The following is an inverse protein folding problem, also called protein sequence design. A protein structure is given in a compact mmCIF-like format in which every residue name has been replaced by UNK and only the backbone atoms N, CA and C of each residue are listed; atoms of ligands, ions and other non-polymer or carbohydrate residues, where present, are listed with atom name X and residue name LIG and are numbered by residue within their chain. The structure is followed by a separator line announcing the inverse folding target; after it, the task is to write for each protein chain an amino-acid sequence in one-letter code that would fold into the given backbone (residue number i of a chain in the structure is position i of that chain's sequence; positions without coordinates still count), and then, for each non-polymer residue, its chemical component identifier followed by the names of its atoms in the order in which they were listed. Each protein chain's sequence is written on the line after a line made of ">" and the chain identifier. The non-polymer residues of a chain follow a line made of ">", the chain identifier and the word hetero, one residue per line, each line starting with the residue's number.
data_IF_214013590149
#
_entry.id   IF_214013590149
#
_cell.length_a   1.000
_cell.length_b   1.000
_cell.length_c   1.000
_cell.angle_alpha   90.00
_cell.angle_beta   90.00
_cell.angle_gamma   90.00
#
_symmetry.space_group_name_H-M   'P 1'
#
loop_
_entity.id
_entity.type
_entity.pdbx_description
1 polymer ?
#
# COMPACT_ATOMS: atom_id res chain seq x y z
N UNK A 1 85.25 11.28 15.74
CA UNK A 1 84.47 12.70 16.21
C UNK A 1 84.65 13.48 15.44
N UNK A 2 83.87 14.33 14.48
CA UNK A 2 82.05 14.09 15.09
C UNK A 2 81.79 14.34 13.65
N UNK A 3 80.74 13.97 13.54
CA UNK A 3 79.54 13.93 12.12
C UNK A 3 78.97 15.24 12.53
N UNK A 4 78.34 16.06 11.27
CA UNK A 4 77.67 17.09 11.10
C UNK A 4 76.99 16.84 9.54
N UNK A 5 76.25 16.08 9.89
CA UNK A 5 74.92 16.19 8.48
C UNK A 5 74.05 17.00 8.93
N UNK A 6 73.57 18.02 8.53
CA UNK A 6 72.67 19.08 8.52
C UNK A 6 71.65 19.19 7.40
N UNK A 7 70.64 19.06 7.51
CA UNK A 7 69.26 18.86 7.39
C UNK A 7 68.38 19.35 6.13
N UNK A 8 68.28 18.17 5.32
CA UNK A 8 67.65 18.18 4.48
C UNK A 8 66.35 18.84 4.84
N UNK A 9 65.96 20.50 4.33
CA UNK A 9 64.59 20.55 4.08
C UNK A 9 63.41 19.47 3.30
N UNK A 10 62.29 19.63 4.53
CA UNK A 10 60.96 18.90 4.32
C UNK A 10 60.56 19.53 3.28
N UNK A 11 60.01 19.17 1.91
CA UNK A 11 58.95 20.09 1.63
C UNK A 11 57.65 19.98 2.18
N UNK A 12 56.70 20.73 2.13
CA UNK A 12 55.07 20.36 2.88
C UNK A 12 54.66 19.25 1.98
N UNK A 13 54.35 18.17 3.05
CA UNK A 13 53.33 17.35 2.96
C UNK A 13 52.08 17.66 2.15
N UNK A 14 51.71 17.62 1.04
CA UNK A 14 50.62 18.02 0.50
C UNK A 14 49.62 17.60 0.87
N UNK A 15 48.41 17.97 1.40
CA UNK A 15 46.76 17.21 1.82
C UNK A 15 46.74 15.89 0.83
N UNK A 16 46.85 14.85 0.89
CA UNK A 16 46.43 13.76 0.64
C UNK A 16 44.40 14.10 0.40
N UNK A 17 44.34 13.89 -1.68
CA UNK A 17 42.94 14.11 -1.87
C UNK A 17 42.12 13.10 -0.74
N UNK A 18 40.88 13.47 -0.17
CA UNK A 18 40.18 12.55 0.52
C UNK A 18 39.67 11.85 -0.21
N UNK A 19 40.51 10.06 0.03
CA UNK A 19 39.58 9.11 -0.89
C UNK A 19 38.08 9.62 -0.71
N UNK A 20 37.67 9.04 -1.85
CA UNK A 20 36.19 8.88 -1.59
C UNK A 20 35.62 7.60 -0.78
N UNK A 21 34.67 8.58 0.23
CA UNK A 21 34.54 7.19 1.43
C UNK A 21 33.63 6.23 0.98
N UNK A 22 34.68 4.57 0.17
CA UNK A 22 34.03 3.61 -0.24
C UNK A 22 33.24 3.12 0.98
N UNK A 23 31.49 2.63 0.93
CA UNK A 23 31.06 1.56 1.88
C UNK A 23 31.84 0.89 2.30
N UNK A 24 32.06 0.30 3.77
CA UNK A 24 32.51 -0.78 4.09
C UNK A 24 31.55 -1.91 4.14
N UNK A 25 31.95 -2.91 4.80
CA UNK A 25 31.03 -4.54 4.74
C UNK A 25 30.50 -4.09 6.03
N UNK A 26 30.67 -3.29 7.44
CA UNK A 26 29.85 -2.99 8.42
C UNK A 26 28.86 -1.79 8.11
N UNK A 27 29.57 -0.88 7.44
CA UNK A 27 28.31 -0.02 6.84
C UNK A 27 27.54 -0.58 6.08
N UNK A 28 27.73 -1.77 5.05
CA UNK A 28 26.83 -2.53 4.69
C UNK A 28 25.26 -3.37 5.29
N UNK A 29 26.17 -3.85 6.89
CA UNK A 29 25.54 -4.52 7.52
C UNK A 29 24.69 -3.59 8.24
N UNK A 30 25.08 -2.83 8.69
CA UNK A 30 24.18 -1.49 9.37
C UNK A 30 23.25 -0.65 8.51
N UNK A 31 23.48 -0.89 7.32
CA UNK A 31 22.39 -0.11 6.49
C UNK A 31 21.44 -1.07 6.24
N UNK A 32 21.74 -2.45 6.37
CA UNK A 32 20.81 -3.63 5.84
C UNK A 32 20.02 -3.60 7.05
N UNK A 33 19.97 -4.14 8.41
CA UNK A 33 19.95 -4.07 9.49
C UNK A 33 19.04 -3.18 9.67
N UNK A 34 19.24 -1.72 9.44
CA UNK A 34 18.00 -0.45 9.93
C UNK A 34 17.74 -0.48 8.48
N UNK A 35 17.07 -0.93 7.06
CA UNK A 35 16.82 -1.23 6.17
C UNK A 35 15.37 -2.27 6.49
N UNK A 36 15.83 -3.39 7.15
CA UNK A 36 15.27 -4.46 7.55
C UNK A 36 14.25 -3.80 8.88
N UNK A 37 14.77 -2.67 9.65
CA UNK A 37 14.09 -2.66 10.40
C UNK A 37 12.75 -1.42 9.93
N UNK A 38 13.39 -0.69 9.47
CA UNK A 38 12.37 0.91 9.06
C UNK A 38 11.40 0.49 7.85
N UNK A 39 11.93 -0.84 6.82
CA UNK A 39 11.19 -1.11 6.24
C UNK A 39 10.89 -0.28 4.85
N UNK A 40 11.04 0.85 4.82
CA UNK A 40 10.89 2.03 3.43
C UNK A 40 10.19 2.03 2.41
N UNK A 41 10.51 0.48 2.00
CA UNK A 41 9.60 0.36 0.83
C UNK A 41 8.53 -0.17 0.74
N UNK A 42 8.21 -0.50 1.89
CA UNK A 42 6.98 -0.78 2.35
C UNK A 42 6.13 -0.10 2.53
N UNK A 43 6.21 1.32 2.17
CA UNK A 43 5.50 2.38 2.72
C UNK A 43 4.26 3.22 2.03
N UNK A 44 3.27 3.67 2.09
CA UNK A 44 2.36 3.91 0.98
C UNK A 44 2.98 5.18 0.31
N UNK A 45 2.40 4.89 -1.34
CA UNK A 45 3.11 5.33 -1.91
C UNK A 45 3.25 6.95 -1.98
N UNK A 46 4.30 7.79 -2.40
CA UNK A 46 4.83 9.28 -1.87
C UNK A 46 5.59 9.07 -0.97
N UNK A 47 5.92 8.09 0.11
CA UNK A 47 6.54 8.44 1.46
C UNK A 47 7.98 7.97 1.36
N UNK A 48 8.18 6.81 0.61
CA UNK A 48 9.64 5.78 0.57
C UNK A 48 10.69 6.89 0.52
N UNK A 49 10.42 8.27 0.08
CA UNK A 49 11.71 8.77 0.18
C UNK A 49 12.43 9.40 1.70
N UNK A 50 11.40 9.87 2.00
CA UNK A 50 11.02 10.54 3.31
C UNK A 50 11.60 9.45 4.58
N UNK A 51 11.15 8.24 4.23
CA UNK A 51 11.81 7.40 5.01
C UNK A 51 12.92 6.38 4.57
N UNK A 52 13.33 6.82 3.60
CA UNK A 52 14.78 6.56 3.29
C UNK A 52 15.58 7.86 3.47
N UNK A 53 15.15 9.00 4.00
CA UNK A 53 15.61 9.78 4.73
C UNK A 53 15.78 10.06 6.32
N UNK A 54 14.84 9.68 6.87
CA UNK A 54 14.65 9.11 8.03
C UNK A 54 15.71 7.76 8.44
N UNK A 55 15.73 7.42 8.11
CA UNK A 55 16.69 5.99 7.85
C UNK A 55 18.24 6.15 7.71
N UNK A 56 18.43 6.87 6.64
CA UNK A 56 19.96 8.09 6.89
C UNK A 56 20.27 8.76 7.64
N UNK A 57 19.63 9.62 8.58
CA UNK A 57 19.65 10.41 9.60
C UNK A 57 20.06 9.58 10.62
N UNK A 58 19.15 8.37 10.79
CA UNK A 58 19.25 7.16 12.09
C UNK A 58 20.43 7.33 12.19
N UNK A 59 21.42 6.45 10.63
CA UNK A 59 22.57 5.83 10.87
C UNK A 59 23.62 6.63 10.88
N UNK A 60 23.75 8.00 10.67
CA UNK A 60 24.87 9.32 10.67
C UNK A 60 24.83 9.41 11.93
N UNK A 61 23.67 9.52 12.92
CA UNK A 61 23.00 9.45 14.25
C UNK A 61 23.87 8.69 15.21
N UNK A 62 24.38 7.34 14.68
CA UNK A 62 24.81 5.81 15.26
C UNK A 62 26.66 6.26 15.02
N UNK A 63 26.88 5.98 16.08
CA UNK A 63 28.57 6.21 16.42
C UNK A 63 29.37 4.62 15.34
N UNK A 64 28.39 3.62 15.08
CA UNK A 64 28.74 2.70 14.40
C UNK A 64 29.02 2.60 13.00
N UNK A 65 27.95 3.77 13.09
CA UNK A 65 28.63 3.95 11.20
C UNK A 65 29.42 5.03 10.55
N UNK A 66 30.46 4.60 9.78
CA UNK A 66 31.68 4.92 9.69
C UNK A 66 31.13 6.73 8.81
N UNK A 67 30.10 7.12 8.23
CA UNK A 67 29.88 8.01 7.32
C UNK A 67 28.70 8.79 7.85
N UNK A 68 29.92 9.86 7.89
CA UNK A 68 28.78 10.88 8.69
C UNK A 68 28.17 12.27 7.41
N UNK A 69 28.13 11.60 6.61
CA UNK A 69 27.16 12.41 5.36
C UNK A 69 25.96 11.09 4.69
N UNK A 70 25.54 10.34 4.64
CA UNK A 70 24.38 9.93 4.37
C UNK A 70 23.22 10.70 4.15
N UNK A 71 22.66 10.37 2.60
CA UNK A 71 21.78 10.76 2.52
C UNK A 71 20.74 9.68 1.85
N UNK A 72 19.19 9.15 2.01
CA UNK A 72 18.23 8.29 1.48
C UNK A 72 18.36 8.00 0.32
N UNK A 73 18.58 8.78 -0.77
CA UNK A 73 18.95 8.84 -2.26
C UNK A 73 19.96 7.98 -2.19
N UNK A 74 21.46 7.83 -1.56
CA UNK A 74 22.46 7.34 -1.62
C UNK A 74 22.56 5.92 -1.01
N UNK A 75 21.72 5.93 0.02
CA UNK A 75 21.58 4.69 0.89
C UNK A 75 20.68 4.01 0.10
N UNK A 76 19.88 4.39 -0.16
CA UNK A 76 18.53 3.52 -1.27
C UNK A 76 19.50 2.89 -2.25
N UNK A 77 20.01 3.91 -3.20
CA UNK A 77 20.96 3.25 -4.21
C UNK A 77 21.99 2.23 -3.85
N UNK A 78 22.70 2.11 -2.45
CA UNK A 78 23.59 1.58 -2.16
C UNK A 78 23.26 0.09 -1.90
N UNK A 79 21.79 -0.06 -1.08
CA UNK A 79 20.91 -0.95 -0.67
C UNK A 79 20.25 -2.01 -2.38
N UNK A 80 20.13 -0.94 -3.53
CA UNK A 80 19.62 -1.54 -4.61
C UNK A 80 20.62 -3.08 -5.28
N UNK A 81 21.94 -1.94 -5.26
CA UNK A 81 22.99 -2.54 -5.53
C UNK A 81 23.35 -3.53 -4.84
N UNK A 82 23.51 -3.27 -3.41
CA UNK A 82 23.63 -4.99 -2.71
C UNK A 82 22.67 -6.01 -2.85
N UNK A 83 21.39 -6.03 -3.31
CA UNK A 83 20.47 -6.52 -3.38
C UNK A 83 20.98 -7.48 -4.90
N UNK A 84 21.29 -6.16 -5.87
CA UNK A 84 21.05 -7.14 -7.55
C UNK A 84 22.74 -8.43 -7.55
N UNK A 85 23.59 -7.02 -7.43
CA UNK A 85 25.15 -8.05 -6.86
C UNK A 85 24.42 -9.46 -6.35
N UNK A 86 23.94 -9.79 -5.24
CA UNK A 86 23.63 -11.10 -4.32
C UNK A 86 23.04 -11.53 -4.59
N UNK A 87 21.93 -11.12 -5.77
CA UNK A 87 20.84 -12.79 -6.63
C UNK A 87 21.98 -12.87 -7.95
N UNK A 88 23.03 -11.82 -8.40
CA UNK A 88 24.01 -12.45 -9.47
C UNK A 88 24.60 -13.70 -8.45
N UNK A 89 25.37 -13.34 -7.59
CA UNK A 89 26.00 -14.22 -6.98
C UNK A 89 25.26 -15.47 -6.69
N UNK A 90 24.64 -15.54 -6.17
CA UNK A 90 23.66 -16.49 -5.92
C UNK A 90 23.41 -17.63 -6.84
N UNK A 91 22.91 -17.02 -7.54
CA UNK A 91 22.24 -17.80 -9.25
C UNK A 91 23.94 -18.11 -10.10
N UNK A 92 24.94 -18.09 -9.82
CA UNK A 92 26.39 -18.27 -10.45
C UNK A 92 26.72 -19.32 -9.04
N UNK A 93 26.51 -19.33 -8.09
CA UNK A 93 27.04 -19.85 -6.97
C UNK A 93 26.24 -21.02 -6.91
N UNK A 94 25.02 -21.51 -7.57
CA UNK A 94 23.74 -22.61 -7.96
C UNK A 94 24.54 -23.16 -9.36
N UNK A 95 24.65 -22.47 -9.78
CA UNK A 95 24.87 -23.08 -11.18
C UNK A 95 26.50 -23.53 -11.25
N UNK A 96 27.22 -23.29 -10.04
CA UNK A 96 28.59 -24.10 -9.95
C UNK A 96 28.64 -24.83 -8.48
N UNK A 97 27.63 -25.18 -7.85
CA UNK A 97 27.63 -25.72 -6.37
C UNK A 97 27.74 -27.23 -6.83
N UNK A 98 28.70 -27.83 -6.07
CA UNK A 98 28.94 -29.23 -5.37
C UNK A 98 29.75 -29.16 -3.89
N UNK A 99 29.99 -27.62 -3.14
CA UNK A 99 30.65 -27.43 -2.25
C UNK A 99 29.50 -26.58 -0.98
N UNK A 100 29.37 -26.91 0.21
CA UNK A 100 28.98 -25.91 1.33
C UNK A 100 29.58 -24.79 1.37
N UNK A 101 29.60 -23.39 1.02
CA UNK A 101 29.96 -22.49 1.61
C UNK A 101 29.52 -21.70 2.65
N UNK A 102 30.31 -21.16 3.42
CA UNK A 102 29.47 -20.31 4.67
C UNK A 102 28.82 -19.14 4.19
N UNK A 103 27.93 -19.07 4.73
CA UNK A 103 26.81 -17.80 4.43
C UNK A 103 27.12 -16.86 5.62
N UNK A 104 27.39 -16.08 5.17
CA UNK A 104 27.88 -14.64 5.99
C UNK A 104 26.38 -13.88 6.87
N UNK A 105 26.50 -13.10 7.21
CA UNK A 105 25.58 -12.30 8.02
C UNK A 105 24.94 -11.59 7.26
N UNK A 106 26.08 -10.77 6.22
CA UNK A 106 25.60 -9.79 5.14
C UNK A 106 24.78 -11.13 4.27
N UNK A 107 25.47 -11.66 3.65
CA UNK A 107 24.02 -12.73 2.79
C UNK A 107 22.78 -13.48 3.61
N UNK A 108 22.64 -13.63 4.55
CA UNK A 108 21.34 -13.57 5.91
C UNK A 108 20.66 -12.33 5.04
N UNK A 109 20.69 -11.08 5.69
CA UNK A 109 19.92 -10.06 5.46
C UNK A 109 19.59 -9.33 4.10
N UNK A 110 20.51 -9.93 3.17
CA UNK A 110 20.37 -9.96 1.81
C UNK A 110 19.42 -10.66 1.19
N UNK A 111 18.93 -12.05 1.42
CA UNK A 111 18.09 -12.94 1.67
C UNK A 111 16.77 -12.63 2.04
N UNK A 112 16.78 -12.13 2.98
CA UNK A 112 15.30 -11.38 4.10
C UNK A 112 14.84 -10.06 3.44
N UNK A 113 15.84 -9.66 2.95
CA UNK A 113 15.58 -8.11 2.44
C UNK A 113 15.08 -8.53 0.80
N UNK A 114 15.35 -9.49 0.15
CA UNK A 114 14.93 -9.83 -1.11
C UNK A 114 13.29 -10.58 -1.27
N UNK A 115 13.49 -11.43 -0.41
CA UNK A 115 12.27 -12.30 0.38
C UNK A 115 10.95 -10.51 0.44
N UNK A 116 11.16 -9.46 1.17
CA UNK A 116 10.52 -8.87 1.39
C UNK A 116 10.54 -7.56 0.35
N UNK A 117 11.08 -7.02 -0.28
CA UNK A 117 11.06 -6.47 -1.58
C UNK A 117 10.39 -7.39 -2.74
N UNK A 118 10.04 -8.36 -2.68
CA UNK A 118 9.13 -8.74 -3.54
C UNK A 118 7.87 -9.44 -3.01
N UNK A 119 7.76 -9.16 -1.80
CA UNK A 119 6.47 -9.34 -0.91
C UNK A 119 5.43 -7.37 -1.23
N UNK A 120 6.70 -6.56 -1.06
CA UNK A 120 6.25 -5.15 -1.35
C UNK A 120 5.39 -4.94 -2.37
N UNK A 121 6.38 -5.39 -3.31
CA UNK A 121 6.18 -5.17 -4.81
C UNK A 121 4.75 -6.20 -5.01
N UNK A 122 4.50 -7.28 -4.45
CA UNK A 122 3.37 -7.94 -4.94
C UNK A 122 2.14 -7.34 -4.20
N UNK A 123 2.13 -6.87 -3.11
CA UNK A 123 1.33 -6.28 -2.12
C UNK A 123 1.12 -4.91 -3.00
N UNK A 124 1.77 -4.14 -3.33
CA UNK A 124 1.64 -2.87 -4.36
C UNK A 124 1.05 -3.36 -5.52
N UNK A 125 1.26 -4.26 -5.85
CA UNK A 125 0.38 -4.53 -7.20
C UNK A 125 -0.86 -4.85 -6.94
N UNK A 126 -1.40 -6.30 -6.24
CA UNK A 126 -2.54 -6.58 -5.74
C UNK A 126 -3.31 -4.90 -5.14
N UNK A 127 -2.98 -4.08 -4.24
CA UNK A 127 -3.53 -2.90 -3.82
C UNK A 127 -3.87 -2.14 -5.43
N UNK A 128 -2.85 -2.00 -6.42
CA UNK A 128 -3.50 -1.12 -7.85
C UNK A 128 -4.44 -1.76 -8.66
N UNK A 129 -3.94 -3.15 -8.41
CA UNK A 129 -5.35 -4.10 -9.04
C UNK A 129 -6.53 -4.28 -8.53
N UNK A 130 -6.51 -3.84 -7.31
CA UNK A 130 -7.93 -3.89 -6.53
C UNK A 130 -8.79 -2.37 -6.88
N UNK A 131 -8.01 -1.22 -7.01
CA UNK A 131 -8.40 -0.46 -6.93
C UNK A 131 -8.86 0.20 -8.42
N UNK A 132 -8.13 -0.49 -9.58
CA UNK A 132 -8.83 -0.50 -10.86
C UNK A 132 -9.71 -1.05 -11.06
N UNK A 133 -9.87 -2.30 -10.15
CA UNK A 133 -10.83 -3.48 -10.52
C UNK A 133 -12.21 -2.58 -9.66
N UNK A 134 -11.97 -1.24 -8.65
CA UNK A 134 -13.09 -0.64 -8.20
C UNK A 134 -13.58 0.45 -9.00
N UNK A 135 -12.85 1.00 -9.36
CA UNK A 135 -12.58 1.90 -10.74
C UNK A 135 -13.51 1.71 -12.10
N UNK A 136 -13.32 0.36 -12.56
CA UNK A 136 -13.99 -0.03 -13.74
C UNK A 136 -15.53 -0.59 -13.20
N UNK A 137 -15.97 -1.05 -11.81
CA UNK A 137 -17.21 -1.34 -11.56
C UNK A 137 -17.90 0.02 -11.52
N UNK A 138 -16.93 1.21 -10.57
CA UNK A 138 -17.84 2.43 -10.40
C UNK A 138 -18.32 3.13 -11.84
N UNK A 139 -17.12 2.92 -12.96
CA UNK A 139 -17.71 3.30 -14.24
C UNK A 139 -18.74 2.60 -15.04
N UNK A 140 -18.67 1.48 -14.72
CA UNK A 140 -19.33 0.14 -15.55
C UNK A 140 -21.03 0.89 -14.70
N UNK A 141 -21.20 0.82 -13.16
CA UNK A 141 -22.42 1.17 -12.90
C UNK A 141 -23.07 2.31 -13.28
N UNK A 142 -22.05 3.60 -13.39
CA UNK A 142 -22.42 5.00 -14.17
C UNK A 142 -22.86 4.76 -15.27
N UNK A 143 -22.23 3.59 -16.34
CA UNK A 143 -22.61 3.73 -17.29
C UNK A 143 -23.67 3.05 -17.36
N UNK A 144 -24.54 1.94 -16.92
CA UNK A 144 -25.94 1.52 -16.54
C UNK A 144 -26.79 2.54 -16.42
N UNK A 145 -26.34 3.63 -15.03
CA UNK A 145 -27.11 4.33 -14.28
C UNK A 145 -27.87 5.37 -15.40
N UNK A 146 -26.65 5.89 -16.22
CA UNK A 146 -26.95 6.43 -17.64
C UNK A 146 -28.06 5.91 -18.83
N UNK A 147 -27.85 4.73 -18.81
CA UNK A 147 -28.35 4.54 -19.91
C UNK A 147 -29.96 4.01 -19.38
N UNK A 148 -30.69 3.65 -17.83
CA UNK A 148 -31.83 3.62 -17.29
C UNK A 148 -32.17 4.84 -17.30
N UNK A 149 -31.46 5.87 -16.52
CA UNK A 149 -32.34 7.33 -16.79
C UNK A 149 -33.04 7.76 -18.26
N UNK A 150 -32.23 7.45 -19.58
CA UNK A 150 -31.56 7.66 -21.12
C UNK A 150 -33.54 6.86 -21.49
N UNK A 151 -33.50 5.60 -21.11
CA UNK A 151 -34.51 4.71 -21.20
C UNK A 151 -36.08 5.30 -20.83
N UNK A 152 -36.15 5.98 -19.66
CA UNK A 152 -37.02 6.01 -18.77
C UNK A 152 -37.76 7.36 -19.14
N UNK A 153 -36.67 8.35 -19.50
CA UNK A 153 -37.25 9.47 -20.49
C UNK A 153 -37.38 9.16 -21.64
N UNK A 154 -37.07 8.40 -22.52
CA UNK A 154 -37.95 8.01 -23.74
C UNK A 154 -39.17 7.58 -23.40
N UNK A 155 -39.39 6.31 -22.76
CA UNK A 155 -40.70 6.01 -21.94
C UNK A 155 -41.82 6.77 -21.85
N UNK A 156 -41.19 7.74 -21.09
CA UNK A 156 -42.19 9.04 -20.58
C UNK A 156 -42.33 9.70 -21.61
N UNK A 157 -41.77 9.88 -22.98
CA UNK A 157 -42.14 11.03 -23.82
C UNK A 157 -42.84 10.02 -24.97
N UNK A 158 -42.32 8.80 -25.01
CA UNK A 158 -43.58 8.21 -25.79
C UNK A 158 -44.97 7.88 -25.21
N UNK A 159 -45.13 7.96 -23.85
CA UNK A 159 -46.26 7.94 -23.32
C UNK A 159 -47.34 9.26 -22.81
N UNK A 160 -46.74 9.89 -23.78
CA UNK A 160 -47.51 11.68 -23.89
C UNK A 160 -47.34 11.67 -25.54
N UNK A 161 -47.36 11.07 -26.35
CA UNK A 161 -47.56 11.45 -27.62
C UNK A 161 -48.71 9.86 -28.09
N UNK A 162 -49.29 9.20 -27.55
CA UNK A 162 -50.34 8.12 -27.15
C UNK A 162 -50.86 8.56 -26.27
N UNK A 163 -52.36 9.01 -26.59
CA UNK A 163 -53.45 10.34 -25.69
C UNK A 163 -53.60 8.87 -24.26
N UNK A 164 -53.60 9.93 -23.31
CA UNK A 164 -54.52 9.60 -22.15
C UNK A 164 -54.10 9.69 -21.02
N UNK A 165 -54.81 10.75 -19.71
CA UNK A 165 -53.80 10.71 -18.57
C UNK A 165 -53.80 9.38 -17.73
N UNK A 166 -52.67 9.08 -17.27
CA UNK A 166 -52.61 7.45 -16.09
C UNK A 166 -53.76 8.11 -14.57
N UNK A 167 -54.93 7.20 -14.57
CA UNK A 167 -55.49 7.42 -13.32
C UNK A 167 -55.01 5.91 -12.50
N UNK A 168 -53.78 5.55 -12.14
CA UNK A 168 -53.48 4.17 -11.50
C UNK A 168 -53.30 4.73 -10.03
N UNK A 169 -52.69 5.86 -9.62
CA UNK A 169 -52.03 6.35 -8.44
C UNK A 169 -53.48 6.25 -7.35
N UNK A 170 -54.65 6.80 -7.96
CA UNK A 170 -55.98 7.36 -6.72
C UNK A 170 -56.53 5.89 -6.73
N UNK A 171 -56.36 4.97 -7.56
CA UNK A 171 -57.73 3.31 -7.22
C UNK A 171 -56.82 2.89 -6.37
N UNK A 172 -55.65 2.57 -6.51
CA UNK A 172 -54.66 2.31 -5.18
C UNK A 172 -54.21 2.39 -3.85
N UNK A 173 -54.21 3.74 -3.71
CA UNK A 173 -55.18 4.56 -2.81
C UNK A 173 -56.09 3.94 -1.72
N UNK A 174 -57.18 4.25 -2.73
CA UNK A 174 -58.75 3.67 -2.35
C UNK A 174 -58.77 2.70 -1.72
N UNK A 175 -58.34 1.29 -2.67
CA UNK A 175 -58.09 -0.33 -2.08
C UNK A 175 -57.37 -0.18 -0.43
N UNK A 176 -56.24 0.52 -0.69
CA UNK A 176 -55.69 0.60 0.79
C UNK A 176 -56.16 0.97 1.99
N UNK A 177 -57.31 2.17 1.99
CA UNK A 177 -58.19 2.75 2.71
C UNK A 177 -59.37 1.71 2.88
N UNK A 178 -59.72 0.87 1.89
CA UNK A 178 -60.85 -0.10 2.08
C UNK A 178 -60.26 -1.13 2.73
N UNK A 179 -58.73 -1.49 2.42
CA UNK A 179 -58.41 -3.02 3.39
C UNK A 179 -58.29 -2.73 4.77
N UNK A 180 -57.69 -1.22 4.90
CA UNK A 180 -57.51 -0.87 6.44
C UNK A 180 -59.15 -0.59 7.24
N UNK A 181 -59.85 -0.07 6.57
CA UNK A 181 -61.08 0.26 7.48
C UNK A 181 -61.88 -1.54 7.61
N UNK A 182 -61.09 -2.50 6.23
CA UNK A 182 -61.86 -3.58 7.16
C UNK A 182 -60.61 -4.58 8.00
N UNK A 183 -60.04 -3.62 8.31
CA UNK A 183 -58.96 -4.94 8.97
C UNK A 183 -59.19 -3.74 10.57
N UNK A 184 -59.75 -2.45 10.84
CA UNK A 184 -60.29 -2.17 11.48
C UNK A 184 -61.56 -2.99 12.10
N UNK A 185 -62.60 -2.93 11.22
CA UNK A 185 -63.67 -3.50 11.68
C UNK A 185 -63.21 -4.71 12.40
N UNK A 186 -62.17 -5.93 11.90
CA UNK A 186 -62.14 -6.93 12.16
C UNK A 186 -61.61 -7.26 13.64
N UNK A 187 -60.38 -5.85 13.89
CA UNK A 187 -59.91 -6.03 15.16
C UNK A 187 -61.05 -5.99 16.39
N UNK A 188 -62.18 -4.48 15.77
CA UNK A 188 -62.99 -4.63 16.66
C UNK A 188 -64.27 -5.78 17.27
N UNK A 189 -64.45 -6.53 16.14
CA UNK A 189 -65.15 -7.30 16.46
C UNK A 189 -64.14 -8.55 17.10
N UNK A 190 -62.88 -8.90 17.49
CA UNK A 190 -61.77 -9.63 18.15
C UNK A 190 -62.08 -9.10 19.35
N UNK A 191 -61.73 -7.49 19.90
CA UNK A 191 -61.78 -7.21 20.72
C UNK A 191 -62.77 -6.98 21.78
N UNK A 192 -64.35 -7.26 21.03
CA UNK A 192 -65.41 -7.11 21.56
C UNK A 192 -65.54 -8.75 21.91
N UNK A 193 -65.14 -9.59 21.41
CA UNK A 193 -65.35 -11.02 22.12
C UNK A 193 -64.53 -11.51 23.07
N UNK A 194 -63.23 -10.59 22.83
CA UNK A 194 -62.22 -10.52 23.88
C UNK A 194 -62.71 -9.95 25.23
N UNK A 195 -63.36 -8.74 25.59
CA UNK A 195 -64.29 -8.12 26.66
C UNK A 195 -65.46 -9.21 26.69
N UNK A 196 -66.27 -9.99 25.87
CA UNK A 196 -67.14 -10.49 25.97
C UNK A 196 -67.02 -11.90 26.74
N UNK A 197 -65.57 -12.53 26.42
CA UNK A 197 -65.16 -13.59 27.35
C UNK A 197 -64.27 -13.49 28.73
N UNK A 198 -64.09 -11.87 29.11
CA UNK A 198 -64.22 -12.27 30.16
C UNK A 198 -65.24 -11.44 31.43
N UNK A 199 -66.12 -10.90 30.56
CA UNK A 199 -67.32 -10.53 31.40
C UNK A 199 -68.32 -12.01 31.67
N UNK A 200 -67.99 -12.99 31.39
CA UNK A 200 -68.90 -14.10 31.08
C UNK A 200 -68.43 -15.29 32.21
N UNK A 201 -68.10 -14.69 33.57
CA UNK A 201 -67.12 -15.46 34.54
C UNK A 201 -66.90 -15.26 35.54
#
# INVERSE_FOLDING_TARGET
>A
MDAASEPATTPPQAPTPQRRNNYSEEDDIALLRQVLLDCPFGKPRGNVMQHCNTLAATLVASPAFARSKLIGKNGQSRMNQLVITHGEATKEAALLSGVSEEVSEKDQLLDELAELLDDAKHVHECTKKEEQKKHERDEEASLVARRVATVRLVQSSAAEEEGSPPKKPAEQARLRIKESERMMELLDVFTQRLVDTMHNK
#
